data_IF_610614024482
#
_entry.id   IF_610614024482
#
_cell.length_a   1.000
_cell.length_b   1.000
_cell.length_c   1.000
_cell.angle_alpha   90.00
_cell.angle_beta   90.00
_cell.angle_gamma   90.00
#
_symmetry.space_group_name_H-M   'P 1'
#
loop_
_entity.id
_entity.type
_entity.pdbx_description
1 polymer ?
#
# COMPACT_ATOMS: atom_id res chain seq x y z
N UNK A 1 18.81 -2.17 -3.79
CA UNK A 1 18.04 -1.54 -2.11
C UNK A 1 17.13 -0.85 -3.08
N UNK A 2 16.04 -1.12 -3.05
CA UNK A 2 14.84 -0.55 -3.17
C UNK A 2 13.57 -1.17 -2.96
N UNK A 3 12.77 -1.31 -1.41
CA UNK A 3 11.61 -1.17 -1.35
C UNK A 3 11.02 0.03 -1.60
N UNK A 4 10.69 0.54 -2.80
CA UNK A 4 9.69 1.53 -3.27
C UNK A 4 8.56 0.76 -3.98
N UNK A 5 7.56 0.41 -3.50
CA UNK A 5 6.76 -0.37 -4.80
C UNK A 5 6.07 0.19 -5.65
N UNK A 6 5.73 1.65 -5.34
CA UNK A 6 5.54 2.37 -6.65
C UNK A 6 6.59 2.32 -7.79
N UNK A 7 7.85 2.85 -7.72
CA UNK A 7 9.00 3.34 -8.57
C UNK A 7 9.37 2.25 -9.40
N UNK A 8 9.09 0.97 -8.75
CA UNK A 8 8.89 -0.45 -9.38
C UNK A 8 7.72 -0.34 -10.44
N UNK A 9 6.81 -0.17 -10.00
CA UNK A 9 6.21 -0.49 -11.23
C UNK A 9 6.46 0.15 -12.64
N UNK A 10 6.31 1.53 -12.15
CA UNK A 10 6.63 2.22 -13.44
C UNK A 10 8.19 1.96 -14.07
N UNK A 11 9.09 1.47 -13.59
CA UNK A 11 10.30 0.75 -14.23
C UNK A 11 10.42 -0.31 -14.97
N UNK A 12 9.32 -1.16 -14.62
CA UNK A 12 8.53 -2.27 -15.42
C UNK A 12 7.75 -2.26 -17.14
N UNK A 13 6.98 -1.30 -16.47
CA UNK A 13 6.54 -0.41 -17.67
C UNK A 13 7.38 0.40 -18.90
N UNK A 14 8.09 1.33 -18.06
CA UNK A 14 9.29 1.55 -19.08
C UNK A 14 9.89 0.76 -19.67
N UNK A 15 10.19 -0.73 -19.22
CA UNK A 15 10.99 -1.78 -19.71
C UNK A 15 10.17 -2.87 -20.94
N UNK A 16 8.57 -2.28 -20.49
CA UNK A 16 7.73 -2.64 -21.94
C UNK A 16 7.09 -4.61 -21.24
N UNK A 17 7.43 -3.98 -19.80
CA UNK A 17 6.75 -5.12 -18.75
C UNK A 17 5.08 -4.44 -18.06
N UNK A 18 4.18 -5.31 -18.76
CA UNK A 18 2.81 -4.80 -17.86
C UNK A 18 3.26 -4.89 -16.06
N UNK A 19 3.07 -3.55 -15.52
CA UNK A 19 2.87 -3.88 -14.52
C UNK A 19 1.84 -2.80 -13.87
N UNK A 20 0.75 -3.17 -12.81
CA UNK A 20 -0.43 -2.36 -12.22
C UNK A 20 0.27 -1.85 -10.76
N UNK A 21 0.32 -0.76 -10.82
CA UNK A 21 -0.13 -0.02 -9.40
C UNK A 21 -1.00 0.13 -8.40
N UNK A 22 -1.22 -0.43 -7.18
CA UNK A 22 -2.37 -0.82 -6.49
C UNK A 22 -1.48 0.41 -5.31
N UNK A 23 -2.57 1.67 -4.84
CA UNK A 23 -2.13 2.35 -3.58
C UNK A 23 -3.00 2.51 -3.14
N UNK A 24 -2.85 3.08 -2.18
CA UNK A 24 -3.91 3.54 -1.27
C UNK A 24 -4.29 5.09 -0.94
N UNK A 25 -5.28 5.61 -0.49
CA UNK A 25 -5.48 7.00 -0.71
C UNK A 25 -4.56 8.00 -0.37
N UNK A 26 -4.11 8.18 0.87
CA UNK A 26 -3.53 8.43 1.75
C UNK A 26 -1.72 9.08 0.26
N UNK A 27 -1.39 7.64 -0.21
CA UNK A 27 -0.14 7.48 -1.25
C UNK A 27 -0.52 8.39 -2.63
N UNK A 28 -2.03 8.80 -2.85
CA UNK A 28 -1.84 9.38 -4.24
C UNK A 28 -1.31 10.54 -4.77
N UNK A 29 -1.10 12.08 -3.64
CA UNK A 29 0.09 12.72 -3.93
C UNK A 29 1.71 11.73 -3.80
N UNK A 30 2.14 10.93 -3.44
CA UNK A 30 3.21 10.55 -3.86
C UNK A 30 3.26 9.72 -4.98
N UNK A 31 2.46 8.88 -5.69
CA UNK A 31 1.94 8.53 -6.92
C UNK A 31 2.39 9.74 -7.83
N UNK A 32 1.40 11.07 -7.78
CA UNK A 32 1.90 11.73 -8.50
C UNK A 32 3.38 12.54 -8.95
N UNK A 33 3.78 12.55 -7.42
CA UNK A 33 5.53 13.12 -7.44
C UNK A 33 5.98 12.28 -8.33
N UNK A 34 5.49 10.59 -7.76
CA UNK A 34 7.12 9.58 -8.66
C UNK A 34 6.69 9.69 -9.87
N UNK A 35 5.40 9.51 -10.19
CA UNK A 35 5.53 9.66 -11.69
C UNK A 35 5.61 10.91 -12.25
N UNK A 36 5.67 12.01 -12.03
CA UNK A 36 6.39 13.13 -12.59
C UNK A 36 7.77 12.98 -12.96
N UNK A 37 8.24 12.60 -11.40
CA UNK A 37 9.92 12.43 -11.88
C UNK A 37 10.27 11.04 -12.53
N UNK A 38 9.08 10.42 -12.71
CA UNK A 38 9.47 9.43 -14.11
C UNK A 38 9.09 9.92 -15.33
N UNK A 39 9.02 10.37 -15.40
CA UNK A 39 8.32 11.51 -16.67
C UNK A 39 7.32 10.84 -17.35
N UNK A 40 6.77 10.47 -16.63
CA UNK A 40 5.21 9.90 -17.21
C UNK A 40 4.24 10.40 -16.53
N UNK A 41 3.77 11.22 -16.67
CA UNK A 41 2.54 11.92 -16.26
C UNK A 41 1.23 11.25 -16.16
N UNK A 42 0.21 11.57 -15.13
CA UNK A 42 -0.59 10.61 -15.24
C UNK A 42 -0.70 9.07 -15.15
N UNK A 43 0.50 8.53 -14.92
CA UNK A 43 0.29 7.31 -14.88
C UNK A 43 -0.76 6.28 -13.99
N UNK A 44 -1.93 5.32 -14.51
CA UNK A 44 -2.78 5.01 -14.54
C UNK A 44 -2.44 3.98 -13.33
N UNK A 45 -3.04 4.28 -11.79
CA UNK A 45 -2.90 3.67 -10.77
C UNK A 45 -4.54 3.24 -9.97
N UNK A 46 -4.38 2.02 -9.52
CA UNK A 46 -5.94 1.92 -8.79
C UNK A 46 -5.75 1.99 -7.37
N UNK A 47 -6.49 2.94 -6.87
CA UNK A 47 -7.05 3.37 -5.42
C UNK A 47 -7.65 2.48 -4.73
N UNK A 48 -7.29 2.29 -3.75
CA UNK A 48 -7.80 0.96 -2.45
C UNK A 48 -7.96 1.67 -1.07
N UNK A 49 -8.73 1.59 -0.40
CA UNK A 49 -9.12 1.86 0.62
C UNK A 49 -7.41 1.10 1.67
N UNK A 50 -7.72 2.30 2.76
CA UNK A 50 -6.03 2.35 3.39
C UNK A 50 -6.15 1.28 4.79
N UNK A 51 -5.91 -0.08 4.66
CA UNK A 51 -5.90 -0.95 6.12
C UNK A 51 -6.11 -0.01 7.78
N UNK A 52 -5.64 1.12 7.54
CA UNK A 52 -5.69 1.72 9.05
C UNK A 52 -5.90 3.27 8.96
N UNK A 53 -5.13 3.83 8.15
CA UNK A 53 -5.72 5.49 7.29
C UNK A 53 -7.08 5.79 7.15
N UNK A 54 -8.18 4.37 7.16
CA UNK A 54 -9.79 4.74 6.44
C UNK A 54 -10.15 4.60 8.08
N UNK A 55 -9.68 3.76 9.03
CA UNK A 55 -10.08 3.56 10.19
C UNK A 55 -10.20 4.59 10.99
N UNK A 56 -11.14 4.98 12.17
CA UNK A 56 -11.34 5.62 13.06
C UNK A 56 -10.41 5.97 14.20
N UNK A 57 -10.25 6.15 14.66
CA UNK A 57 -9.51 6.45 16.50
C UNK A 57 -10.10 4.89 17.09
N UNK A 58 -11.51 4.94 17.48
CA UNK A 58 -11.84 3.60 18.04
C UNK A 58 -11.47 2.61 17.33
N UNK A 59 -11.73 2.12 15.98
CA UNK A 59 -11.93 1.40 15.03
C UNK A 59 -9.72 0.76 15.08
N UNK A 60 -9.53 2.23 15.30
CA UNK A 60 -7.69 1.59 15.38
C UNK A 60 -6.93 0.43 16.54
N UNK A 61 -8.01 1.30 17.58
CA UNK A 61 -8.00 0.75 19.21
C UNK A 61 -8.25 -0.54 19.48
N UNK A 62 -9.71 -0.87 18.42
CA UNK A 62 -10.39 -1.98 18.48
C UNK A 62 -9.27 -3.18 17.81
N UNK A 63 -8.55 -2.51 16.30
CA UNK A 63 -7.64 -3.69 15.72
C UNK A 63 -6.38 -3.79 16.09
N UNK A 64 -6.15 -3.05 17.16
CA UNK A 64 -5.07 -2.63 18.30
C UNK A 64 -4.93 -4.09 18.80
N UNK A 65 -6.47 -3.83 19.96
CA UNK A 65 -6.51 -4.86 20.97
C UNK A 65 -6.63 -6.40 20.44
N UNK A 66 -7.61 -6.65 19.08
CA UNK A 66 -7.49 -7.67 17.87
C UNK A 66 -6.36 -8.44 17.79
N UNK A 67 -5.43 -7.66 17.11
CA UNK A 67 -3.99 -7.98 16.96
C UNK A 67 -3.28 -8.93 18.38
N UNK A 68 -3.37 -8.20 19.31
CA UNK A 68 -2.79 -8.48 20.24
C UNK A 68 -3.45 -9.98 21.59
N UNK A 69 -4.61 -9.94 20.59
CA UNK A 69 -5.11 -11.53 21.47
C UNK A 69 -4.87 -12.54 19.97
N UNK A 70 -5.10 -12.31 18.56
CA UNK A 70 -4.53 -12.93 17.97
C UNK A 70 -3.27 -13.50 17.47
N UNK A 71 -2.33 -12.97 18.09
CA UNK A 71 -0.52 -13.34 18.19
C UNK A 71 -0.87 -14.73 19.75
N UNK A 72 -1.69 -14.84 20.55
CA UNK A 72 -2.20 -15.87 21.60
C UNK A 72 -3.14 -16.84 20.67
N UNK A 73 -2.84 -17.07 19.87
CA UNK A 73 -3.87 -18.59 19.60
C UNK A 73 -3.55 -20.09 20.49
N UNK A 74 -4.51 -19.99 20.79
CA UNK A 74 -4.55 -21.50 21.93
C UNK A 74 -3.68 -22.31 21.21
N UNK A 75 -3.66 -22.57 19.99
CA UNK A 75 -3.95 -23.34 19.32
C UNK A 75 -2.50 -24.17 19.03
N UNK A 76 -1.48 -23.89 19.68
CA UNK A 76 -0.32 -24.51 19.70
C UNK A 76 -0.14 -25.11 21.33
N UNK A 77 -0.71 -25.79 21.01
CA UNK A 77 -0.74 -27.42 22.52
C UNK A 77 -1.60 -28.14 21.69
N UNK A 78 -0.57 -28.79 20.74
CA UNK A 78 -0.82 -30.18 20.29
C UNK A 78 0.77 -30.95 19.60
#
# INVERSE_FOLDING_TARGET
MTRGRLRGGIWFEKRGIPAAVIITEPFVPTAIRIAERAAMPGYPHAVVPHPVGSLSAVEVCQLRRRRRCAGRSPAARN
#
